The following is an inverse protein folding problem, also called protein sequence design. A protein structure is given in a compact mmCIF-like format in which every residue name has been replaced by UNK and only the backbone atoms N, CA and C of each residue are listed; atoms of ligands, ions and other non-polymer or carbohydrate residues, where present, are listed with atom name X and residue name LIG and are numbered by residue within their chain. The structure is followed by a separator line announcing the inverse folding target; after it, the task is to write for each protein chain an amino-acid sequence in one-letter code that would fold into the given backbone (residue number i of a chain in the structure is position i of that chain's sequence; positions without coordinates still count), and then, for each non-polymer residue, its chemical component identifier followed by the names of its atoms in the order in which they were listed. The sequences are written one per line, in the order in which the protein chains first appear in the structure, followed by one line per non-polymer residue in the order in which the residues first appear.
data_IF_050140577882
#
_entry.id   IF_050140577882
#
_cell.length_a   1.000
_cell.length_b   1.000
_cell.length_c   1.000
_cell.angle_alpha   90.00
_cell.angle_beta   90.00
_cell.angle_gamma   90.00
#
_symmetry.space_group_name_H-M   'P 1'
#
loop_
_entity.id
_entity.type
_entity.pdbx_description
1 polymer ?
#
# COMPACT_ATOMS: atom_id res chain seq x y z
N UNK A 1 -14.14 1.77 6.76
CA UNK A 1 -14.96 1.08 6.75
C UNK A 1 -14.96 0.46 5.07
N UNK A 2 -14.97 0.33 3.84
CA UNK A 2 -15.11 -0.45 2.83
C UNK A 2 -13.56 -1.33 2.21
N UNK A 3 -12.72 -1.10 3.28
CA UNK A 3 -11.30 -2.10 2.79
C UNK A 3 -11.54 -3.38 4.16
N UNK A 4 -12.30 -3.33 5.48
CA UNK A 4 -13.09 -4.21 6.07
C UNK A 4 -13.83 -5.07 6.26
N UNK A 5 -14.63 -4.15 5.16
CA UNK A 5 -16.19 -5.00 4.85
C UNK A 5 -16.12 -5.78 3.43
N UNK A 6 -14.87 -5.73 2.13
CA UNK A 6 -15.41 -6.28 0.86
C UNK A 6 -14.26 -7.66 0.68
N UNK A 7 -13.62 -7.81 2.27
CA UNK A 7 -12.75 -9.21 2.26
C UNK A 7 -13.17 -10.41 3.94
N UNK A 8 -12.69 -11.27 3.65
CA UNK A 8 -13.34 -11.52 5.03
C UNK A 8 -12.11 -11.73 5.34
N UNK A 9 -10.54 -11.23 5.13
CA UNK A 9 -9.86 -10.90 5.92
C UNK A 9 -9.57 -9.39 6.14
N UNK A 10 -9.20 -8.10 5.18
CA UNK A 10 -9.40 -7.18 4.39
C UNK A 10 -8.54 -7.27 2.91
N UNK A 11 -9.42 -5.73 2.22
CA UNK A 11 -8.59 -5.45 0.80
C UNK A 11 -7.24 -5.31 1.62
N UNK A 12 -6.59 -5.88 0.39
CA UNK A 12 -4.69 -5.36 1.01
C UNK A 12 -3.93 -4.02 0.91
N UNK A 13 -4.79 -2.88 0.35
CA UNK A 13 -4.75 -1.78 0.36
C UNK A 13 -6.24 -0.89 0.46
N UNK A 14 -6.50 0.10 1.04
CA UNK A 14 -7.38 1.49 0.37
C UNK A 14 -7.40 1.69 -0.92
N UNK A 15 -6.31 1.49 -2.13
CA UNK A 15 -5.65 1.88 -3.08
C UNK A 15 -6.58 1.22 -3.86
N UNK A 16 -7.81 1.07 -4.24
CA UNK A 16 -8.20 0.29 -5.56
C UNK A 16 -8.91 0.87 -6.15
N UNK A 17 -8.96 0.43 -7.56
CA UNK A 17 -10.21 0.49 -8.80
C UNK A 17 -11.34 -0.46 -8.93
N UNK A 18 -12.49 0.10 -9.34
CA UNK A 18 -13.96 -0.72 -9.19
C UNK A 18 -13.91 -0.64 -10.69
N UNK A 19 -13.56 -2.15 -11.78
CA UNK A 19 -14.77 -2.56 -13.03
C UNK A 19 -15.53 -2.95 -12.55
N UNK A 20 -16.80 -2.29 -13.20
CA UNK A 20 -18.20 -2.87 -14.11
C UNK A 20 -17.73 -4.04 -14.82
N UNK A 21 -18.43 -5.32 -14.94
CA UNK A 21 -18.42 -5.91 -15.60
C UNK A 21 -20.19 -6.89 -16.04
N UNK A 22 -20.53 -7.02 -17.40
CA UNK A 22 -21.90 -7.64 -17.76
C UNK A 22 -22.75 -6.83 -17.18
N UNK A 23 -23.02 -5.49 -17.67
CA UNK A 23 -24.11 -5.37 -17.57
C UNK A 23 -25.48 -5.20 -18.54
N UNK A 24 -26.69 -5.27 -17.63
CA UNK A 24 -28.04 -6.00 -18.41
C UNK A 24 -28.74 -4.77 -17.92
N UNK A 25 -29.59 -4.13 -18.82
CA UNK A 25 -30.39 -2.62 -18.92
C UNK A 25 -29.23 -1.71 -18.08
N UNK A 26 -28.14 -1.21 -18.31
CA UNK A 26 -27.22 -0.56 -17.60
C UNK A 26 -26.76 -0.82 -15.92
N UNK A 27 -27.33 -2.15 -15.83
CA UNK A 27 -26.71 -2.79 -14.16
C UNK A 27 -25.71 -3.40 -14.16
N UNK A 28 -24.81 -3.33 -13.80
CA UNK A 28 -23.33 -3.75 -13.47
C UNK A 28 -23.94 -5.13 -13.03
N UNK A 29 -23.73 -6.91 -13.18
CA UNK A 29 -23.90 -7.79 -12.51
C UNK A 29 -22.81 -8.52 -11.96
N UNK A 30 -21.66 -7.62 -12.18
CA UNK A 30 -20.04 -8.38 -11.21
C UNK A 30 -19.41 -6.75 -11.60
N UNK A 31 -18.91 -7.00 -10.05
CA UNK A 31 -17.30 -5.86 -9.70
C UNK A 31 -16.36 -6.44 -9.66
N UNK A 32 -15.39 -5.98 -10.35
CA UNK A 32 -13.82 -6.59 -9.66
C UNK A 32 -13.35 -5.57 -9.29
N UNK A 33 -12.69 -5.72 -8.08
CA UNK A 33 -11.64 -5.00 -7.39
C UNK A 33 -10.05 -5.09 -7.79
N UNK A 34 -9.83 -3.64 -8.05
CA UNK A 34 -8.15 -4.23 -8.28
C UNK A 34 -7.56 -3.51 -7.13
N UNK A 35 -7.05 -4.15 -6.29
CA UNK A 35 -5.99 -3.23 -5.26
C UNK A 35 -4.49 -3.12 -6.00
N UNK A 36 -4.11 -1.75 -5.49
CA UNK A 36 -2.46 -1.61 -5.46
C UNK A 36 -1.99 -1.76 -3.86
N UNK A 37 -0.32 -2.42 -4.07
CA UNK A 37 0.26 -2.43 -2.77
C UNK A 37 -0.39 -3.00 -1.79
N UNK A 38 0.33 -2.99 -0.50
CA UNK A 38 -0.54 -4.25 0.58
C UNK A 38 0.11 -3.46 1.85
N UNK A 39 -0.75 -2.92 2.83
CA UNK A 39 -0.66 -2.52 3.66
C UNK A 39 -1.50 -0.92 3.87
N UNK A 40 -1.12 0.14 5.03
CA UNK A 40 -2.17 0.86 5.22
C UNK A 40 -1.15 2.52 4.40
N UNK A 41 0.07 2.18 4.05
CA UNK A 41 0.60 3.14 2.67
C UNK A 41 1.14 4.03 3.34
N UNK A 42 1.38 4.25 5.11
CA UNK A 42 2.18 5.56 5.68
C UNK A 42 3.24 5.19 6.40
N UNK A 43 4.37 5.89 5.95
CA UNK A 43 5.66 5.41 6.52
C UNK A 43 6.53 4.85 5.60
N UNK A 44 6.83 3.70 6.12
CA UNK A 44 8.01 2.90 5.52
C UNK A 44 7.46 2.29 5.05
N UNK A 45 8.11 1.94 3.49
CA UNK A 45 7.25 0.66 2.75
C UNK A 45 8.59 -0.27 2.86
N UNK A 46 7.96 -1.51 3.59
CA UNK A 46 9.18 -2.71 3.82
C UNK A 46 9.80 -2.88 2.32
N UNK A 47 9.16 -3.50 1.18
CA UNK A 47 9.49 -4.24 0.05
C UNK A 47 10.62 -3.23 -0.59
N UNK A 48 10.03 -1.64 -0.85
CA UNK A 48 10.73 -0.89 -1.10
C UNK A 48 12.13 -0.37 0.09
N UNK A 49 12.24 -0.87 0.85
CA UNK A 49 13.13 -0.53 1.90
C UNK A 49 14.31 -1.25 1.39
N UNK A 50 13.87 -2.88 1.39
CA UNK A 50 14.36 -4.28 1.32
C UNK A 50 14.99 -3.96 -0.50
N UNK A 51 14.52 -3.33 -1.38
CA UNK A 51 14.88 -2.89 -2.52
C UNK A 51 16.15 -1.70 -2.66
N UNK A 52 15.82 -0.43 -1.88
CA UNK A 52 16.78 0.08 -1.56
C UNK A 52 18.12 -0.32 -0.93
N UNK A 53 18.34 -0.80 -0.07
CA UNK A 53 19.19 -2.09 0.29
C UNK A 53 19.77 -2.84 -0.26
N UNK A 54 19.46 -3.26 -1.36
CA UNK A 54 20.05 -4.41 -2.00
C UNK A 54 20.50 -3.45 -3.24
N UNK A 55 20.19 -2.22 -3.58
CA UNK A 55 21.11 -1.03 -4.14
C UNK A 55 22.02 -0.24 -3.96
N UNK A 56 22.21 -0.79 -2.37
CA UNK A 56 23.29 0.05 -2.13
C UNK A 56 23.43 1.17 -0.80
N UNK A 57 21.79 1.52 -0.66
CA UNK A 57 21.63 2.89 0.22
C UNK A 57 21.40 1.83 2.13
N UNK A 58 22.24 2.69 2.47
CA UNK A 58 22.20 2.49 4.03
C UNK A 58 20.44 2.97 4.53
N UNK A 59 20.83 2.13 5.82
CA UNK A 59 19.64 2.34 6.44
C UNK A 59 18.88 3.69 7.18
N UNK A 60 20.07 4.57 7.06
CA UNK A 60 19.96 6.08 7.17
C UNK A 60 19.26 6.71 6.44
N UNK A 61 20.05 6.02 5.37
CA UNK A 61 19.31 7.12 3.41
C UNK A 61 17.72 6.24 3.38
N UNK A 62 17.76 5.13 3.36
CA UNK A 62 16.04 4.58 3.61
C UNK A 62 15.23 4.85 4.63
N UNK A 63 15.64 5.22 5.83
CA UNK A 63 14.98 5.97 6.99
C UNK A 63 14.30 7.22 6.69
N UNK A 64 15.13 8.57 6.14
CA UNK A 64 15.26 9.64 5.79
C UNK A 64 14.28 9.81 4.47
N UNK A 65 14.51 8.95 3.44
CA UNK A 65 13.36 8.88 2.47
C UNK A 65 12.05 8.57 2.82
N UNK A 66 11.63 7.71 3.83
CA UNK A 66 10.33 7.17 4.05
C UNK A 66 9.51 8.03 5.17
N UNK A 67 10.43 8.99 6.23
CA UNK A 67 10.28 9.94 7.15
C UNK A 67 11.23 11.08 6.74
N UNK A 68 10.35 11.66 6.15
CA UNK A 68 11.00 13.45 5.82
C UNK A 68 11.27 14.21 6.98
N UNK A 69 12.38 14.69 7.45
CA UNK A 69 12.29 15.70 8.07
C UNK A 69 12.94 14.60 9.78
N UNK A 70 13.27 13.43 9.12
CA UNK A 70 13.36 13.18 10.82
C UNK A 70 14.59 12.89 11.41
N UNK A 71 14.79 12.96 12.67
CA UNK A 71 16.81 12.73 13.03
C UNK A 71 16.66 11.23 13.68
N UNK A 72 17.69 11.38 13.57
CA UNK A 72 18.27 9.79 14.15
C UNK A 72 18.72 10.46 15.33
N UNK A 73 18.85 9.51 16.13
CA UNK A 73 19.37 9.43 17.69
C UNK A 73 19.88 8.26 18.02
N UNK A 74 20.99 8.31 18.28
CA UNK A 74 21.71 6.90 19.68
C UNK A 74 21.26 7.34 20.97
N UNK A 75 20.42 6.64 21.88
CA UNK A 75 19.61 7.14 23.10
C UNK A 75 20.54 6.40 24.25
N UNK A 76 21.44 5.49 23.89
CA UNK A 76 22.45 4.64 24.86
C UNK A 76 23.70 4.48 24.07
#
# INVERSE_FOLDING_TARGET
EIRRTLSPSHLYSSAFIVEKENLIDGIPQKFTIKGAGWGHGVGLCQIGAAVMASQGYNFDEILLHYFTNAKLKKIY
#
